data_IF_775236543987
#
_entry.id   IF_775236543987
#
_cell.length_a   1.000
_cell.length_b   1.000
_cell.length_c   1.000
_cell.angle_alpha   90.00
_cell.angle_beta   90.00
_cell.angle_gamma   90.00
#
_symmetry.space_group_name_H-M   'P 1'
#
loop_
_entity.id
_entity.type
_entity.pdbx_description
1 polymer ?
#
# COMPACT_ATOMS: atom_id res chain seq x y z
N UNK A 1 -11.31 -19.62 -5.90
CA UNK A 1 -10.73 -20.72 -7.02
C UNK A 1 -10.22 -19.38 -7.78
N UNK A 2 -8.84 -19.27 -8.04
CA UNK A 2 -8.40 -18.62 -8.70
C UNK A 2 -8.78 -18.86 -9.94
N UNK A 3 -8.92 -17.91 -11.27
CA UNK A 3 -9.53 -18.38 -12.87
C UNK A 3 -8.05 -18.32 -13.26
N UNK A 4 -7.36 -19.65 -13.60
CA UNK A 4 -6.13 -19.33 -14.74
C UNK A 4 -6.04 -18.16 -15.79
N UNK A 5 -5.08 -17.92 -16.12
CA UNK A 5 -4.50 -17.54 -17.78
C UNK A 5 -3.86 -17.96 -18.21
N UNK A 6 -3.56 -17.88 -19.54
CA UNK A 6 -2.60 -17.89 -19.94
C UNK A 6 -1.82 -16.53 -20.67
N UNK A 7 -0.43 -15.73 -19.87
CA UNK A 7 -0.30 -14.72 -20.39
C UNK A 7 1.01 -14.86 -21.79
N UNK A 8 0.79 -14.33 -23.10
CA UNK A 8 1.42 -14.55 -24.09
C UNK A 8 2.25 -12.72 -24.45
N UNK A 9 3.17 -12.97 -24.79
CA UNK A 9 3.76 -11.31 -25.04
C UNK A 9 5.04 -11.26 -24.27
N UNK A 10 5.44 -10.39 -23.51
CA UNK A 10 6.85 -9.76 -23.07
C UNK A 10 7.57 -11.19 -22.09
N UNK A 11 6.33 -11.85 -21.86
CA UNK A 11 6.79 -13.20 -21.31
C UNK A 11 6.13 -14.24 -21.64
N UNK A 12 6.57 -15.47 -22.11
CA UNK A 12 5.70 -16.20 -22.41
C UNK A 12 5.88 -17.62 -21.69
N UNK A 13 4.75 -17.52 -20.65
CA UNK A 13 4.67 -18.50 -19.04
C UNK A 13 3.64 -19.26 -19.51
N UNK A 14 3.21 -20.02 -19.73
CA UNK A 14 1.97 -20.88 -19.57
C UNK A 14 1.41 -21.08 -18.00
N UNK A 15 0.39 -20.99 -17.61
CA UNK A 15 -0.13 -21.18 -16.49
C UNK A 15 0.09 -20.16 -15.48
N UNK A 16 0.49 -19.09 -16.10
CA UNK A 16 0.85 -17.83 -14.88
C UNK A 16 -0.54 -17.56 -14.53
N UNK A 17 -0.33 -17.11 -13.41
CA UNK A 17 -1.97 -16.35 -13.05
C UNK A 17 -1.03 -14.91 -11.64
N UNK A 18 -0.87 -14.64 -12.31
CA UNK A 18 -0.27 -13.06 -10.93
C UNK A 18 -1.27 -12.50 -10.43
N UNK A 19 -0.62 -12.02 -9.13
CA UNK A 19 -1.48 -11.60 -8.04
C UNK A 19 -1.59 -10.14 -8.63
N UNK A 20 -2.40 -9.50 -8.38
CA UNK A 20 -3.19 -8.02 -8.57
C UNK A 20 -2.15 -7.41 -8.44
N UNK A 21 -1.31 -7.14 -7.71
CA UNK A 21 0.04 -6.32 -7.35
C UNK A 21 0.98 -6.49 -8.61
N UNK A 22 1.03 -8.48 -9.05
CA UNK A 22 2.10 -8.35 -10.14
C UNK A 22 1.56 -7.56 -11.52
N UNK A 23 0.57 -8.39 -11.57
CA UNK A 23 -0.38 -7.84 -12.84
C UNK A 23 -0.06 -6.32 -12.97
N UNK A 24 -0.07 -5.79 -11.73
CA UNK A 24 -0.10 -4.08 -12.19
C UNK A 24 1.11 -3.55 -12.60
N UNK A 25 2.32 -4.52 -11.61
CA UNK A 25 4.10 -3.97 -12.58
C UNK A 25 4.04 -4.35 -13.36
N UNK A 26 3.49 -5.45 -13.85
CA UNK A 26 3.51 -5.92 -15.25
C UNK A 26 3.00 -4.88 -16.21
N UNK A 27 1.44 -4.23 -15.68
CA UNK A 27 1.22 -3.39 -16.45
C UNK A 27 1.75 -1.34 -16.71
N UNK A 28 2.94 -1.55 -15.79
CA UNK A 28 3.55 -0.11 -15.42
C UNK A 28 4.84 -0.23 -15.92
N UNK A 29 5.38 -2.24 -16.66
CA UNK A 29 6.76 -2.08 -16.88
C UNK A 29 6.36 -1.83 -18.62
N UNK A 30 5.03 -2.35 -19.07
CA UNK A 30 5.09 -2.66 -20.47
C UNK A 30 5.49 -1.55 -21.56
N UNK A 31 5.72 -0.21 -21.21
CA UNK A 31 6.75 0.39 -22.29
C UNK A 31 8.15 0.58 -21.84
N UNK A 32 8.34 -0.33 -21.09
CA UNK A 32 9.99 -0.22 -21.12
C UNK A 32 10.46 -1.56 -21.33
N UNK A 33 10.03 -2.71 -21.53
CA UNK A 33 10.63 -4.09 -22.31
C UNK A 33 9.84 -4.27 -23.99
N UNK A 34 10.34 -5.22 -24.42
CA UNK A 34 9.41 -5.75 -25.69
C UNK A 34 9.23 -7.09 -26.04
N UNK A 35 7.94 -7.10 -26.66
CA UNK A 35 7.40 -6.03 -26.80
C UNK A 35 6.13 -5.59 -25.80
N UNK A 36 5.68 -4.04 -26.43
CA UNK A 36 4.88 -3.41 -25.45
C UNK A 36 3.37 -3.82 -25.41
N UNK A 37 3.59 -5.31 -25.17
CA UNK A 37 2.16 -5.78 -25.18
C UNK A 37 2.01 -7.07 -24.34
N UNK A 38 0.66 -7.47 -23.50
CA UNK A 38 0.70 -8.46 -22.88
C UNK A 38 -0.50 -8.94 -23.92
N UNK A 39 -0.97 -10.46 -23.90
CA UNK A 39 -2.54 -10.55 -24.70
C UNK A 39 -2.63 -11.90 -22.83
N UNK A 40 -3.52 -11.51 -22.37
CA UNK A 40 -4.46 -12.24 -21.36
C UNK A 40 -5.51 -13.13 -22.00
N UNK A 41 -5.64 -14.94 -22.30
CA UNK A 41 -6.47 -15.90 -22.42
C UNK A 41 -7.40 -16.14 -21.35
N UNK A 42 -8.25 -16.04 -21.55
CA UNK A 42 -9.28 -16.44 -20.21
C UNK A 42 -9.67 -18.40 -20.52
N UNK A 43 -8.89 -19.44 -19.63
CA UNK A 43 -8.93 -20.59 -19.67
C UNK A 43 -10.57 -21.43 -19.49
N UNK A 44 -11.30 -20.17 -18.69
CA UNK A 44 -13.15 -20.23 -18.56
C UNK A 44 -13.75 -20.22 -19.67
N UNK A 45 -13.52 -19.31 -20.48
CA UNK A 45 -13.95 -18.71 -21.75
C UNK A 45 -13.52 -18.79 -23.09
N UNK A 46 -13.46 -19.87 -23.70
CA UNK A 46 -12.08 -19.83 -24.88
C UNK A 46 -12.20 -19.20 -26.07
N UNK A 47 -11.42 -18.42 -26.27
CA UNK A 47 -11.51 -17.56 -27.49
C UNK A 47 -11.95 -16.04 -27.39
N UNK A 48 -11.92 -16.03 -25.36
CA UNK A 48 -12.31 -14.79 -25.32
C UNK A 48 -10.32 -14.55 -24.44
N UNK A 49 -10.21 -13.19 -25.11
CA UNK A 49 -9.11 -12.70 -24.60
C UNK A 49 -8.79 -10.89 -24.08
N UNK A 50 -7.76 -10.82 -23.64
CA UNK A 50 -7.80 -9.36 -22.99
C UNK A 50 -6.80 -9.08 -23.88
N UNK A 51 -6.26 -7.85 -25.10
CA UNK A 51 -4.77 -7.31 -25.02
C UNK A 51 -4.88 -5.97 -24.61
N UNK A 52 -3.89 -6.11 -23.75
CA UNK A 52 -2.80 -4.77 -23.28
C UNK A 52 -1.81 -4.11 -23.86
N UNK A 53 -1.70 -3.18 -24.51
CA UNK A 53 -0.56 -2.22 -25.66
C UNK A 53 -0.06 -1.12 -24.50
N UNK A 54 0.91 -0.86 -23.87
CA UNK A 54 1.52 0.56 -24.01
C UNK A 54 1.90 1.51 -25.21
N UNK A 55 1.06 2.16 -25.01
CA UNK A 55 1.05 4.15 -26.28
C UNK A 55 1.60 4.92 -25.45
N UNK A 56 2.31 4.76 -24.22
CA UNK A 56 3.24 5.57 -23.67
C UNK A 56 3.55 5.56 -22.44
N UNK A 57 4.15 6.53 -21.83
CA UNK A 57 4.49 6.63 -20.35
C UNK A 57 2.96 6.29 -19.40
N UNK A 58 3.04 4.92 -18.82
CA UNK A 58 1.89 4.90 -17.94
C UNK A 58 0.47 4.83 -18.52
N UNK A 59 0.69 4.60 -20.06
CA UNK A 59 -0.69 4.61 -20.76
C UNK A 59 -0.88 4.06 -21.67
N UNK A 60 -2.28 2.75 -21.63
CA UNK A 60 -2.09 1.85 -21.54
C UNK A 60 -3.69 2.04 -22.62
N UNK A 61 -3.65 1.23 -23.94
CA UNK A 61 -4.87 0.23 -24.67
C UNK A 61 -5.26 -0.94 -23.99
N UNK A 62 -6.23 -0.90 -23.57
CA UNK A 62 -6.85 -2.29 -22.93
C UNK A 62 -8.37 -2.46 -24.34
N UNK A 63 -8.02 -3.79 -25.43
CA UNK A 63 -8.72 -4.29 -26.00
C UNK A 63 -9.67 -5.21 -25.42
N UNK A 64 -10.75 -5.71 -24.93
CA UNK A 64 -11.47 -6.76 -24.46
C UNK A 64 -12.34 -7.74 -25.52
N UNK A 65 -11.88 -9.02 -26.04
CA UNK A 65 -12.35 -9.76 -27.17
C UNK A 65 -13.00 -10.64 -27.22
N UNK A 66 -13.91 -11.79 -27.73
CA UNK A 66 -14.28 -12.78 -28.05
C UNK A 66 -14.45 -13.25 -29.62
N UNK A 67 -13.14 -14.33 -29.60
CA UNK A 67 -12.90 -15.03 -30.64
C UNK A 67 -11.46 -13.56 -31.58
N UNK A 68 -11.23 -13.76 -32.61
CA UNK A 68 -10.49 -13.13 -33.33
C UNK A 68 -11.40 -11.52 -34.15
N UNK A 69 -12.14 -11.61 -34.24
CA UNK A 69 -13.27 -10.79 -34.96
C UNK A 69 -14.42 -10.26 -34.24
N UNK A 70 -14.54 -10.48 -32.81
CA UNK A 70 -15.55 -9.60 -31.85
C UNK A 70 -15.14 -8.83 -30.89
N UNK A 71 -15.17 -7.31 -30.61
CA UNK A 71 -14.34 -6.51 -29.76
C UNK A 71 -15.40 -6.17 -28.78
N UNK A 72 -15.55 -6.73 -27.47
CA UNK A 72 -16.51 -6.58 -26.82
C UNK A 72 -16.62 -5.21 -26.48
N UNK A 73 -15.37 -4.64 -26.36
CA UNK A 73 -15.24 -2.87 -25.54
C UNK A 73 -13.63 -3.08 -25.73
N UNK A 74 -13.41 -1.16 -25.73
CA UNK A 74 -11.54 -1.16 -25.78
C UNK A 74 -11.66 0.64 -24.94
N UNK A 75 -10.81 0.53 -24.05
CA UNK A 75 -10.44 1.69 -23.29
C UNK A 75 -9.04 2.11 -24.06
N UNK A 76 -8.92 2.92 -24.83
CA UNK A 76 -7.92 4.15 -25.59
C UNK A 76 -7.33 4.62 -24.32
N UNK A 77 -5.85 4.61 -24.48
CA UNK A 77 -4.64 5.25 -23.81
C UNK A 77 -5.50 5.38 -22.03
N UNK A 78 -5.99 4.66 -21.30
CA UNK A 78 -6.17 4.54 -19.68
C UNK A 78 -4.87 4.37 -19.00
N UNK A 79 -5.04 4.87 -17.59
CA UNK A 79 -4.02 5.02 -16.62
C UNK A 79 -3.52 3.13 -16.62
N UNK A 80 -2.40 3.23 -16.11
CA UNK A 80 -2.23 1.71 -15.44
C UNK A 80 -3.17 1.28 -14.69
N UNK A 81 -3.80 2.03 -13.33
CA UNK A 81 -4.84 1.72 -12.73
C UNK A 81 -5.59 1.24 -13.21
N UNK A 82 -6.50 2.17 -14.07
CA UNK A 82 -7.02 1.92 -14.81
C UNK A 82 -7.59 0.71 -15.75
N UNK A 83 -6.50 0.36 -16.53
CA UNK A 83 -6.21 -0.88 -16.91
C UNK A 83 -5.98 -2.25 -16.14
N UNK A 84 -5.87 -2.03 -15.08
CA UNK A 84 -5.26 -3.11 -13.88
C UNK A 84 -6.97 -3.44 -13.55
N UNK A 85 -7.65 -2.57 -13.10
CA UNK A 85 -9.19 -2.59 -12.85
C UNK A 85 -10.09 -3.43 -13.88
N UNK A 86 -9.82 -2.98 -15.01
CA UNK A 86 -10.35 -3.50 -16.25
C UNK A 86 -10.22 -4.89 -16.57
N UNK A 87 -8.70 -5.26 -16.45
CA UNK A 87 -8.14 -6.61 -16.36
C UNK A 87 -9.03 -7.23 -15.34
N UNK A 88 -8.47 -7.07 -14.10
CA UNK A 88 -9.49 -7.93 -12.98
C UNK A 88 -10.61 -7.97 -12.99
N UNK A 89 -11.18 -6.65 -13.17
CA UNK A 89 -12.46 -7.02 -13.47
C UNK A 89 -13.20 -8.06 -14.47
N UNK A 90 -12.65 -7.92 -15.27
CA UNK A 90 -12.91 -9.46 -16.57
C UNK A 90 -12.61 -11.01 -16.17
N UNK A 91 -11.16 -11.12 -15.05
CA UNK A 91 -10.98 -12.28 -14.92
C UNK A 91 -11.84 -12.87 -13.51
N UNK A 92 -12.08 -11.21 -12.74
CA UNK A 92 -13.13 -12.26 -11.49
C UNK A 92 -14.48 -11.87 -12.00
N UNK A 93 -14.80 -11.70 -13.06
CA UNK A 93 -16.36 -11.67 -13.31
C UNK A 93 -16.50 -13.25 -14.37
N UNK A 94 -15.66 -13.99 -14.68
CA UNK A 94 -15.80 -15.32 -15.22
C UNK A 94 -16.92 -15.15 -17.04
N UNK A 95 -17.72 -14.98 -17.10
CA UNK A 95 -18.48 -14.85 -18.52
C UNK A 95 -19.35 -13.06 -18.60
N UNK A 96 -19.44 -12.15 -18.02
CA UNK A 96 -20.21 -11.17 -17.76
C UNK A 96 -19.21 -9.89 -18.38
N UNK A 97 -18.63 -10.19 -19.47
CA UNK A 97 -16.92 -8.70 -19.70
C UNK A 97 -17.59 -7.99 -20.29
N UNK A 98 -19.29 -7.72 -21.08
CA UNK A 98 -19.52 -7.00 -21.54
C UNK A 98 -20.49 -5.74 -20.25
N UNK A 99 -20.74 -6.45 -18.79
CA UNK A 99 -20.72 -5.47 -17.61
C UNK A 99 -20.21 -4.74 -17.32
N UNK A 100 -18.90 -5.09 -17.22
CA UNK A 100 -17.85 -4.89 -16.70
C UNK A 100 -16.95 -3.50 -17.41
N UNK A 101 -17.11 -3.49 -18.73
CA UNK A 101 -16.90 -2.38 -19.39
C UNK A 101 -17.99 -1.01 -19.75
N UNK A 102 -19.24 -1.25 -18.90
CA UNK A 102 -20.06 -0.62 -18.63
C UNK A 102 -20.06 -0.09 -17.16
N UNK A 103 -19.36 -0.62 -16.10
CA UNK A 103 -19.19 0.01 -15.09
C UNK A 103 -17.90 0.57 -14.51
N UNK A 104 -16.61 0.49 -15.64
CA UNK A 104 -15.41 0.96 -15.32
C UNK A 104 -15.87 2.24 -16.44
N UNK A 105 -16.10 3.52 -15.57
CA UNK A 105 -15.77 4.64 -16.47
C UNK A 105 -14.08 4.85 -15.97
N UNK A 106 -13.68 5.30 -17.49
CA UNK A 106 -12.61 5.88 -17.32
C UNK A 106 -12.56 6.90 -16.48
N UNK A 107 -12.39 7.18 -15.16
CA UNK A 107 -12.80 8.18 -14.43
C UNK A 107 -11.40 9.09 -15.03
N UNK A 108 -11.38 10.19 -15.07
CA UNK A 108 -10.16 11.50 -15.31
C UNK A 108 -9.05 11.06 -14.33
N UNK A 109 -8.00 11.41 -14.36
CA UNK A 109 -6.66 10.83 -13.39
C UNK A 109 -7.04 12.25 -12.28
N UNK A 110 -7.61 11.70 -11.35
CA UNK A 110 -8.26 12.19 -9.94
C UNK A 110 -7.28 11.85 -8.96
N UNK A 111 -6.57 12.88 -8.06
CA UNK A 111 -5.71 12.58 -6.96
C UNK A 111 -6.18 12.05 -6.19
N UNK A 112 -8.27 11.94 -5.62
CA UNK A 112 -8.44 11.08 -4.81
C UNK A 112 -9.29 10.07 -5.35
N UNK A 113 -8.63 8.78 -5.17
CA UNK A 113 -8.92 7.68 -5.81
C UNK A 113 -9.05 6.60 -4.71
N UNK A 114 -10.11 5.61 -4.02
CA UNK A 114 -10.67 4.80 -3.46
C UNK A 114 -9.64 3.68 -3.31
N UNK A 115 -8.62 3.65 -3.25
CA UNK A 115 -8.33 2.30 -3.52
C UNK A 115 -8.51 0.90 -2.76
N UNK A 116 -9.69 0.99 -1.90
CA UNK A 116 -9.97 0.02 -1.64
C UNK A 116 -11.05 -0.92 -2.50
N UNK A 117 -11.07 -0.94 -2.96
CA UNK A 117 -11.52 -1.19 -4.11
C UNK A 117 -10.73 -1.98 -5.91
N UNK A 118 -9.40 -1.22 -5.49
CA UNK A 118 -8.58 -1.76 -6.62
C UNK A 118 -7.86 -3.35 -6.96
N UNK A 119 -8.24 -3.71 -5.91
CA UNK A 119 -7.17 -5.08 -5.53
C UNK A 119 -5.78 -5.27 -5.05
N UNK A 120 -5.33 -3.65 -5.11
CA UNK A 120 -3.59 -3.83 -5.12
C UNK A 120 -3.65 -3.78 -3.66
N UNK A 121 -2.50 -4.46 -3.00
CA UNK A 121 -2.07 -3.97 -1.67
C UNK A 121 -1.52 -2.72 -1.57
N UNK A 122 -1.75 -2.25 -0.35
CA UNK A 122 -1.46 -0.94 0.21
C UNK A 122 -0.09 -0.44 0.23
N UNK A 123 1.04 -1.20 -0.09
CA UNK A 123 2.10 -0.43 -0.40
C UNK A 123 1.96 -0.53 -2.39
N UNK A 124 1.48 -1.55 -3.22
CA UNK A 124 1.39 -0.33 -4.37
C UNK A 124 0.36 0.45 -4.57
N UNK A 125 -0.56 0.63 -3.65
CA UNK A 125 -1.61 1.47 -4.42
C UNK A 125 -0.73 3.04 -3.09
N UNK A 126 -0.06 2.97 -2.44
CA UNK A 126 0.90 4.40 -2.21
C UNK A 126 1.48 4.49 -3.13
N UNK A 127 2.71 3.64 -4.35
CA UNK A 127 3.07 3.89 -4.72
C UNK A 127 2.42 4.41 -5.88
N UNK A 128 1.69 4.03 -6.30
CA UNK A 128 0.28 4.52 -7.59
C UNK A 128 0.30 5.84 -7.56
N UNK A 129 -0.40 5.98 -6.25
CA UNK A 129 -0.64 7.57 -6.01
C UNK A 129 0.35 8.57 -5.70
N UNK A 130 1.60 8.01 -5.49
CA UNK A 130 2.83 9.07 -5.15
C UNK A 130 3.51 8.98 -7.19
N UNK A 131 3.86 8.19 -7.72
CA UNK A 131 3.25 8.24 -9.22
C UNK A 131 2.39 9.24 -9.95
N UNK A 132 1.51 8.98 -10.14
CA UNK A 132 -0.29 9.88 -10.33
C UNK A 132 0.58 11.27 -9.82
N UNK A 133 0.62 11.55 -8.63
CA UNK A 133 1.00 12.98 -8.32
C UNK A 133 1.91 13.79 -8.54
N UNK A 134 3.03 12.97 -8.71
CA UNK A 134 3.91 13.21 -9.49
C UNK A 134 4.14 13.85 -11.33
N UNK A 135 2.98 12.80 -11.83
CA UNK A 135 2.83 13.02 -13.06
C UNK A 135 2.04 14.70 -13.22
N UNK A 136 0.71 14.66 -12.60
CA UNK A 136 0.43 15.65 -12.11
C UNK A 136 1.33 16.90 -12.01
N UNK A 137 2.22 17.19 -11.56
CA UNK A 137 3.36 17.87 -11.09
C UNK A 137 3.25 18.53 -9.80
N UNK A 138 2.78 17.72 -8.62
CA UNK A 138 1.96 18.31 -7.92
C UNK A 138 3.00 17.99 -6.56
N UNK A 139 3.48 18.45 -6.07
CA UNK A 139 4.59 18.43 -4.74
C UNK A 139 3.92 17.31 -3.82
N UNK A 140 4.80 16.08 -3.86
CA UNK A 140 4.43 14.82 -2.92
C UNK A 140 4.67 15.38 -1.20
N UNK A 141 4.32 14.92 -0.60
CA UNK A 141 3.95 15.59 0.94
C UNK A 141 4.42 14.57 1.44
N UNK A 142 5.80 14.94 2.49
CA UNK A 142 6.62 13.47 3.18
C UNK A 142 5.86 12.25 3.55
N UNK A 143 4.78 12.56 4.03
CA UNK A 143 4.19 10.74 4.22
C UNK A 143 2.80 10.70 3.16
N UNK A 144 2.66 10.25 1.95
CA UNK A 144 1.68 10.61 0.82
C UNK A 144 0.29 9.51 1.54
N UNK A 145 -0.76 9.88 1.73
CA UNK A 145 -1.91 9.42 2.38
C UNK A 145 -3.11 9.20 0.73
N UNK A 146 -3.18 8.10 0.98
CA UNK A 146 -4.33 7.26 0.23
C UNK A 146 -5.93 7.07 0.92
N UNK A 147 -7.11 7.14 0.12
CA UNK A 147 -7.90 6.75 0.32
C UNK A 147 -8.60 5.39 0.27
N UNK A 148 -8.96 4.65 1.17
CA UNK A 148 -8.80 3.14 1.42
C UNK A 148 -10.42 3.03 2.08
N UNK A 149 -11.11 3.04 1.19
CA UNK A 149 -12.88 2.98 1.70
C UNK A 149 -12.88 4.58 2.54
N UNK A 150 -13.71 4.56 3.68
CA UNK A 150 -13.78 5.60 4.19
C UNK A 150 -12.44 5.92 5.53
N UNK A 151 -11.26 5.08 5.28
CA UNK A 151 -10.28 5.38 6.28
C UNK A 151 -9.07 6.39 4.96
N UNK A 152 -7.85 7.15 5.77
CA UNK A 152 -7.22 7.64 5.40
C UNK A 152 -5.94 7.14 5.56
N UNK A 153 -4.95 6.09 5.08
CA UNK A 153 -4.30 5.22 5.40
C UNK A 153 -2.63 5.66 4.45
N UNK A 154 -2.14 5.80 5.18
CA UNK A 154 -0.21 5.77 4.79
C UNK A 154 0.46 4.70 5.45
N UNK A 155 1.88 4.73 4.73
CA UNK A 155 3.40 4.16 5.30
C UNK A 155 3.38 4.44 6.00
N UNK A 156 3.59 5.62 6.65
CA UNK A 156 4.15 6.44 7.86
C UNK A 156 3.40 7.88 8.23
N UNK A 157 4.03 7.85 9.45
CA UNK A 157 3.20 9.19 10.03
C UNK A 157 4.53 10.04 9.91
N UNK A 158 4.60 11.78 10.54
CA UNK A 158 5.10 12.16 10.80
C UNK A 158 4.42 12.98 11.50
N UNK A 159 5.15 13.22 12.69
CA UNK A 159 4.64 14.01 13.91
C UNK A 159 5.66 15.20 14.18
N UNK A 160 5.24 16.92 14.05
CA UNK A 160 6.39 17.56 14.28
C UNK A 160 6.29 17.67 15.82
N UNK A 161 7.40 18.19 16.50
CA UNK A 161 7.80 18.39 17.84
C UNK A 161 8.42 19.69 17.69
N UNK A 162 8.61 20.17 18.63
CA UNK A 162 8.84 21.67 19.22
C UNK A 162 9.78 22.03 20.18
N UNK A 163 10.74 20.83 20.46
CA UNK A 163 11.46 21.02 21.82
C UNK A 163 11.61 19.58 22.46
N UNK A 164 12.65 19.18 23.28
CA UNK A 164 13.07 17.96 23.85
C UNK A 164 11.61 17.25 24.60
N UNK A 165 11.42 16.51 24.90
CA UNK A 165 9.99 15.53 25.46
C UNK A 165 10.40 14.58 25.73
N UNK A 166 9.00 13.94 25.49
CA UNK A 166 8.85 11.81 25.75
C UNK A 166 7.06 12.24 24.57
N UNK A 167 7.37 10.69 24.09
CA UNK A 167 6.32 10.11 23.61
C UNK A 167 5.87 8.55 25.08
N UNK A 168 4.44 8.80 25.12
CA UNK A 168 3.95 7.68 25.81
C UNK A 168 3.38 6.99 25.02
N UNK A 169 3.63 5.42 24.72
CA UNK A 169 3.25 4.33 23.90
C UNK A 169 2.05 3.74 24.49
N UNK A 170 0.94 3.80 24.35
CA UNK A 170 -0.10 2.77 25.04
C UNK A 170 -0.47 1.48 23.75
N UNK A 171 -0.42 0.59 24.08
CA UNK A 171 -0.90 -0.62 22.97
C UNK A 171 -2.15 -1.08 23.83
N UNK A 172 -3.17 -0.36 22.80
CA UNK A 172 -4.19 -1.02 23.19
C UNK A 172 -5.20 -2.27 22.82
N UNK A 173 -4.53 -2.54 22.04
CA UNK A 173 -5.04 -3.69 20.74
C UNK A 173 -3.78 -4.59 20.21
N UNK A 174 -3.91 -6.09 20.20
CA UNK A 174 -2.72 -6.47 19.62
C UNK A 174 -3.30 -7.92 18.70
N UNK A 175 -3.21 -8.52 17.86
CA UNK A 175 -3.61 -9.53 17.26
C UNK A 175 -2.60 -10.81 17.84
N UNK A 176 -3.24 -11.70 18.51
CA UNK A 176 -1.80 -13.03 19.21
C UNK A 176 -1.77 -13.44 18.12
N UNK A 177 -0.01 -13.98 18.60
CA UNK A 177 0.19 -15.03 17.57
C UNK A 177 1.24 -13.83 16.36
N UNK A 178 0.96 -12.24 16.42
CA UNK A 178 1.68 -11.51 15.37
C UNK A 178 3.32 -10.82 16.15
N UNK A 179 3.60 -10.93 15.99
CA UNK A 179 4.85 -9.96 16.86
C UNK A 179 4.75 -8.56 15.80
N UNK A 180 4.05 -7.76 15.78
CA UNK A 180 3.63 -6.62 15.59
C UNK A 180 3.81 -5.48 16.37
N UNK A 181 4.42 -4.53 16.08
CA UNK A 181 4.99 -3.33 16.57
C UNK A 181 4.92 -2.15 16.01
N UNK A 182 5.13 -0.72 16.52
CA UNK A 182 5.45 -0.06 15.86
C UNK A 182 7.02 0.87 16.20
N UNK A 183 7.56 1.56 14.98
CA UNK A 183 8.88 2.22 15.85
C UNK A 183 8.44 3.93 15.65
N UNK A 184 9.54 4.34 16.45
CA UNK A 184 9.84 5.53 16.39
C UNK A 184 11.47 6.09 15.86
N UNK A 185 11.39 7.09 15.09
CA UNK A 185 12.73 7.17 14.91
C UNK A 185 12.73 9.17 14.39
N UNK A 186 13.86 9.40 14.35
CA UNK A 186 13.99 10.86 14.20
C UNK A 186 15.21 10.95 13.23
N UNK A 187 15.35 12.08 13.10
CA UNK A 187 16.59 12.41 11.46
C UNK A 187 18.11 12.00 12.14
N UNK A 188 18.41 12.63 13.45
CA UNK A 188 19.08 12.18 13.87
C UNK A 188 19.49 11.50 15.12
N UNK A 189 20.32 11.04 16.04
CA UNK A 189 20.28 9.91 16.90
C UNK A 189 19.48 10.92 18.02
N UNK A 190 18.73 10.47 18.74
CA UNK A 190 18.03 11.66 19.48
C UNK A 190 17.05 10.81 20.95
N UNK A 191 16.90 9.63 20.56
CA UNK A 191 16.20 9.30 21.21
C UNK A 191 16.50 7.86 21.73
N UNK A 192 15.92 8.31 23.25
CA UNK A 192 16.40 7.50 24.45
C UNK A 192 15.29 6.48 24.95
N UNK A 193 15.80 5.30 25.51
CA UNK A 193 14.26 3.85 25.70
C UNK A 193 15.09 3.43 26.76
N UNK A 194 14.92 3.23 27.99
CA UNK A 194 15.20 1.90 28.75
C UNK A 194 16.25 2.20 29.53
N UNK A 195 16.72 3.58 29.80
CA UNK A 195 18.19 4.22 30.00
C UNK A 195 19.26 3.80 29.04
N UNK A 196 18.87 3.07 27.56
CA UNK A 196 19.98 2.69 26.86
C UNK A 196 20.44 4.17 26.18
N UNK A 197 21.48 4.24 25.65
CA UNK A 197 22.11 5.82 24.70
C UNK A 197 21.25 6.23 24.05
N UNK A 198 21.26 7.55 23.35
CA UNK A 198 20.35 7.83 21.57
C UNK A 198 20.33 6.97 20.82
N UNK A 199 19.76 6.79 20.53
CA UNK A 199 19.64 5.67 19.08
C UNK A 199 18.40 6.18 17.81
N UNK A 200 18.58 6.29 16.92
CA UNK A 200 18.19 6.79 15.32
C UNK A 200 16.46 6.66 15.50
N UNK A 201 16.47 5.04 16.51
CA UNK A 201 15.59 4.19 16.23
C UNK A 201 15.31 3.55 17.48
N UNK A 202 13.51 3.90 18.07
CA UNK A 202 13.42 3.01 18.67
C UNK A 202 12.05 2.13 18.45
N UNK A 203 12.23 0.57 18.95
CA UNK A 203 11.27 -0.49 17.92
C UNK A 203 10.42 -0.49 19.45
N UNK A 204 8.94 -0.91 19.32
CA UNK A 204 8.44 -1.08 20.64
C UNK A 204 7.48 -2.13 20.01
N UNK A 205 7.54 -2.93 20.99
CA UNK A 205 6.31 -4.14 20.98
C UNK A 205 5.24 -4.23 22.19
N UNK A 206 4.44 -4.55 21.94
CA UNK A 206 3.56 -5.19 23.03
C UNK A 206 4.00 -6.50 23.76
N UNK A 207 4.06 -6.55 24.68
CA UNK A 207 4.38 -7.93 25.88
C UNK A 207 3.36 -8.19 26.33
N UNK A 208 3.14 -9.53 27.14
CA UNK A 208 1.79 -9.71 27.63
C UNK A 208 1.84 -9.29 29.15
N UNK A 209 2.90 -8.37 29.58
CA UNK A 209 2.77 -7.94 30.77
C UNK A 209 3.16 -6.35 30.43
N UNK A 210 3.21 -5.94 29.85
CA UNK A 210 4.10 -4.20 29.16
C UNK A 210 3.34 -3.91 28.09
N UNK A 211 2.21 -3.08 28.05
CA UNK A 211 1.85 -2.36 26.89
C UNK A 211 2.16 -0.99 27.10
N UNK A 212 2.65 -0.25 27.94
CA UNK A 212 2.92 1.10 28.39
C UNK A 212 4.32 0.96 27.90
N UNK A 213 5.11 1.75 27.51
CA UNK A 213 6.34 2.56 26.77
C UNK A 213 6.77 3.79 26.78
N UNK A 214 7.83 4.47 27.34
CA UNK A 214 8.46 5.92 27.19
C UNK A 214 9.43 6.17 26.98
N UNK A 215 9.11 6.74 25.62
CA UNK A 215 10.70 7.32 24.52
C UNK A 215 11.01 8.85 24.83
N UNK A 216 12.10 9.14 25.47
CA UNK A 216 12.28 10.62 25.77
C UNK A 216 13.01 10.90 24.27
N UNK A 217 13.33 12.25 23.60
CA UNK A 217 13.60 12.80 22.83
C UNK A 217 14.32 13.96 22.74
N UNK A 218 15.31 14.69 22.29
CA UNK A 218 15.67 15.85 22.95
C UNK A 218 15.60 16.66 21.82
N UNK A 219 16.55 17.79 22.07
CA UNK A 219 16.75 19.35 20.97
C UNK A 219 16.45 19.40 19.77
N UNK A 220 17.31 18.02 19.01
CA UNK A 220 17.73 17.93 17.63
C UNK A 220 16.88 17.68 16.89
N UNK A 221 15.44 16.90 17.50
CA UNK A 221 14.47 16.01 16.97
C UNK A 221 13.21 17.20 16.26
N UNK A 222 13.52 17.74 15.15
CA UNK A 222 12.38 18.41 14.55
C UNK A 222 11.07 17.86 14.28
N UNK A 223 10.95 16.80 14.73
CA UNK A 223 9.92 15.57 13.92
C UNK A 223 10.31 14.11 14.02
N UNK A 224 9.17 13.21 14.93
CA UNK A 224 9.69 12.08 15.37
C UNK A 224 8.52 11.29 14.04
N UNK A 225 8.95 10.26 13.13
CA UNK A 225 8.39 9.47 12.42
C UNK A 225 7.85 7.91 12.81
N UNK A 226 6.57 7.91 12.85
CA UNK A 226 5.64 6.31 13.54
C UNK A 226 5.62 6.08 12.56
N UNK A 227 6.27 4.41 12.21
CA UNK A 227 6.01 3.32 11.46
C UNK A 227 5.44 2.09 12.14
N UNK A 228 4.63 1.56 11.14
CA UNK A 228 4.06 0.23 11.54
C UNK A 228 5.06 -0.90 11.50
N UNK A 229 5.56 -1.91 11.95
CA UNK A 229 6.70 -2.58 11.99
C UNK A 229 6.16 -4.20 12.62
N UNK A 230 6.52 -4.78 11.57
CA UNK A 230 6.55 -6.23 12.15
C UNK A 230 7.74 -7.08 11.86
N UNK A 231 7.37 -8.66 12.48
CA UNK A 231 8.57 -10.14 12.61
C UNK A 231 8.08 -10.81 11.72
N UNK A 232 8.80 -10.43 10.13
CA UNK A 232 8.55 -11.75 9.33
C UNK A 232 9.41 -12.74 9.26
N UNK A 233 9.30 -13.96 8.64
CA UNK A 233 10.33 -15.37 8.87
C UNK A 233 10.01 -16.00 10.38
N UNK A 234 10.97 -17.02 10.54
CA UNK A 234 10.74 -18.27 11.67
C UNK A 234 12.40 -18.04 11.83
N UNK A 235 12.27 -17.97 13.40
CA UNK A 235 13.88 -18.19 14.12
C UNK A 235 14.70 -17.62 14.05
N UNK A 236 15.99 -18.23 13.11
CA UNK A 236 17.56 -17.59 12.57
C UNK A 236 17.03 -16.48 11.43
N UNK A 237 15.76 -16.83 11.04
CA UNK A 237 15.52 -15.69 9.29
C UNK A 237 14.64 -15.11 9.80
N UNK A 238 14.10 -14.77 11.11
CA UNK A 238 13.22 -13.72 11.62
C UNK A 238 13.88 -11.92 11.27
N UNK A 239 13.05 -11.12 10.74
CA UNK A 239 13.81 -10.07 10.31
C UNK A 239 12.77 -8.79 10.48
N UNK A 240 12.89 -7.62 11.49
CA UNK A 240 11.56 -6.23 10.82
C UNK A 240 11.70 -6.31 9.51
N UNK A 241 10.32 -6.07 9.64
CA UNK A 241 9.80 -5.13 8.28
C UNK A 241 8.88 -4.14 8.37
N UNK A 242 8.89 -3.89 7.02
CA UNK A 242 7.99 -2.35 7.21
C UNK A 242 7.37 -1.74 5.98
N UNK A 243 6.52 -1.51 5.32
CA UNK A 243 6.19 -1.05 4.27
C UNK A 243 5.93 -1.77 2.97
N UNK A 244 5.85 -3.09 3.54
CA UNK A 244 5.59 -4.39 2.19
C UNK A 244 4.08 -4.74 2.48
N UNK A 245 3.78 -5.07 1.45
CA UNK A 245 2.16 -5.63 1.22
C UNK A 245 0.76 -4.56 1.85
N UNK A 246 0.22 -5.55 2.89
CA UNK A 246 -0.81 -4.60 3.03
C UNK A 246 -0.12 -3.70 4.66
N UNK A 247 0.95 -4.07 4.91
CA UNK A 247 1.47 -2.89 6.11
C UNK A 247 1.21 -1.49 6.11
N UNK A 248 0.29 -0.64 6.76
CA UNK A 248 0.66 0.38 6.47
C UNK A 248 -0.65 1.19 7.72
N UNK A 249 -0.86 2.00 8.05
CA UNK A 249 -1.39 2.94 9.59
C UNK A 249 -2.50 3.88 9.01
N UNK A 250 -3.27 3.35 9.64
CA UNK A 250 -4.63 4.73 9.51
C UNK A 250 -4.44 5.32 10.73
N UNK A 251 -4.27 6.95 10.60
CA UNK A 251 -3.87 7.60 11.99
C UNK A 251 -5.37 8.68 12.22
N UNK A 252 -5.95 8.22 13.22
CA UNK A 252 -6.73 9.40 14.13
C UNK A 252 -6.29 10.43 15.43
N UNK A 253 -6.65 11.95 14.77
CA UNK A 253 -5.65 12.93 15.19
C UNK A 253 -6.57 13.05 16.53
N UNK A 254 -6.68 12.97 17.90
CA UNK A 254 -7.33 13.07 18.26
C UNK A 254 -6.80 14.93 18.88
N UNK A 255 -5.49 15.15 18.93
CA UNK A 255 -4.90 16.13 19.36
C UNK A 255 -3.48 16.15 18.72
N UNK A 256 -2.91 17.66 18.56
CA UNK A 256 -1.54 17.96 18.50
C UNK A 256 -0.78 17.45 19.18
N UNK A 257 -0.93 16.43 20.25
CA UNK A 257 -0.19 15.79 21.22
C UNK A 257 -0.53 14.26 21.33
N UNK A 258 -1.81 14.38 20.86
CA UNK A 258 -2.34 12.58 20.72
C UNK A 258 -2.84 12.15 19.83
N UNK A 259 -2.28 11.09 19.38
CA UNK A 259 -2.41 10.18 17.89
C UNK A 259 -3.03 8.76 18.31
N UNK A 260 -4.11 8.24 17.22
CA UNK A 260 -4.47 6.73 17.82
C UNK A 260 -3.90 6.25 16.21
N UNK A 261 -3.12 5.02 16.63
CA UNK A 261 -2.65 4.25 15.22
C UNK A 261 -3.50 2.71 15.06
N UNK A 262 -4.28 2.76 13.51
CA UNK A 262 -5.17 1.33 13.76
C UNK A 262 -3.78 0.93 12.65
N UNK A 263 -3.24 -0.08 12.80
CA UNK A 263 -2.73 -0.51 12.13
C UNK A 263 -2.34 -1.82 11.37
N UNK A 264 -2.44 -2.37 9.98
CA UNK A 264 -2.51 -3.62 9.97
C UNK A 264 -1.31 -4.43 9.64
N UNK A 265 -1.13 -5.62 9.79
CA UNK A 265 -0.38 -6.54 9.44
C UNK A 265 -0.06 -6.55 7.97
N UNK A 266 1.41 -7.21 7.67
CA UNK A 266 1.31 -7.22 5.97
C UNK A 266 0.56 -8.11 5.66
N UNK A 267 0.30 -9.51 5.57
CA UNK A 267 -0.57 -10.89 5.07
C UNK A 267 -2.32 -10.67 5.62
N UNK A 268 -2.64 -9.52 6.05
CA UNK A 268 -4.13 -9.53 6.63
C UNK A 268 -4.51 -8.58 5.11
N UNK A 269 -5.61 -9.52 4.99
CA UNK A 269 -6.16 -9.06 2.99
C UNK A 269 -7.59 -9.86 3.35
N UNK A 270 -8.63 -9.14 3.36
CA UNK A 270 -8.89 -8.06 3.05
C UNK A 270 -8.02 -6.84 4.18
N UNK A 271 -7.09 -5.68 4.18
CA UNK A 271 -7.16 -4.84 5.63
C UNK A 271 -7.79 -4.50 6.68
N UNK A 272 -7.56 -4.67 7.66
CA UNK A 272 -8.76 -3.87 8.66
C UNK A 272 -8.59 -2.85 9.10
N UNK A 273 -7.19 -2.99 9.06
CA UNK A 273 -6.15 -1.77 10.42
C UNK A 273 -6.58 -1.49 11.90
N UNK A 274 -6.95 -2.88 12.31
CA UNK A 274 -6.72 -3.75 13.82
C UNK A 274 -5.85 -4.82 13.96
N UNK A 275 -5.13 -4.63 13.11
CA UNK A 275 -4.13 -5.59 14.12
C UNK A 275 -3.22 -5.20 15.08
N UNK A 276 -2.95 -4.49 15.01
CA UNK A 276 -2.63 -3.29 16.02
C UNK A 276 -3.15 -2.13 16.34
N UNK A 277 -3.17 -1.65 17.41
CA UNK A 277 -4.00 -0.57 18.06
C UNK A 277 -3.34 -0.17 19.31
N UNK A 278 -2.27 1.53 18.90
CA UNK A 278 -1.64 1.77 19.87
C UNK A 278 -1.79 3.51 20.16
N UNK A 279 -1.95 4.06 21.54
CA UNK A 279 -2.36 5.46 21.63
C UNK A 279 -0.68 6.17 22.01
N UNK A 280 -0.49 7.43 21.23
CA UNK A 280 0.37 7.75 21.45
C UNK A 280 0.42 9.19 21.89
N UNK A 281 0.95 9.38 23.41
CA UNK A 281 0.65 10.70 24.18
C UNK A 281 2.28 11.66 24.03
N UNK A 282 2.37 13.21 23.57
CA UNK A 282 3.15 14.00 23.28
C UNK A 282 2.90 14.51 24.46
N UNK A 283 4.37 14.90 25.39
CA UNK A 283 4.66 15.58 26.24
C UNK A 283 6.23 16.37 25.99
N UNK A 284 5.81 17.37 25.87
CA UNK A 284 6.95 18.61 25.61
C UNK A 284 7.32 19.03 26.96
N UNK A 285 8.60 19.04 27.14
CA UNK A 285 9.56 19.86 28.41
C UNK A 285 9.07 21.33 27.92
N UNK A 286 8.73 22.13 28.96
CA UNK A 286 8.86 23.71 28.96
C UNK A 286 10.41 24.31 28.67
N UNK A 287 10.65 24.93 27.57
CA UNK A 287 11.89 25.05 27.02
C UNK A 287 12.63 26.06 28.39
N UNK A 288 13.65 25.80 29.05
CA UNK A 288 14.00 26.64 30.31
C UNK A 288 14.72 27.90 29.49
#
# INVERSE_FOLDING_TARGET
MSAGYQLRGAFDQQDYSPTPDELYWLLDNLGLDEPPWIVIESHEAAGRFIQALSVGKRRIDVEVREGRHVELFAFPAVDVLTAHQVILGCLSSGQNWAEIGSRITAEPETLSYDYSRSGLSVQVALFDHVERTKQLGVVTKPSPMINWGALLVAGGDIWPVSGPGQVTVVFEGSTPGQRHGISISSAQPALEFDGQAEVPEVILWPEDDRNEFVVHYDDLTDSLRITNVFLYGDGKAARVQRWVGNSALWVEIVSAQERVYHCNYSSTSPPTFNDLVCRLSLTESASA
#
